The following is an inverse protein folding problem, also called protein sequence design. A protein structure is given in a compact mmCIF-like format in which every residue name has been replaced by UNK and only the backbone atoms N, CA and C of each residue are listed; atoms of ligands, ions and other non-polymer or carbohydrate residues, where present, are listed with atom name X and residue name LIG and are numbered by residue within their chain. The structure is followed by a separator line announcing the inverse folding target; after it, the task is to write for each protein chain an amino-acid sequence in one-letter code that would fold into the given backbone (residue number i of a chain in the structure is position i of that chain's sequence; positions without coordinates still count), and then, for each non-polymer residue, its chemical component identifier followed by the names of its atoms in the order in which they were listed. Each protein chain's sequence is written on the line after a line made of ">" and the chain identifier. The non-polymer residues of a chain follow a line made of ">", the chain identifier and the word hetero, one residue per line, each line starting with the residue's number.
data_IF_668701640248
#
_entry.id   IF_668701640248
#
_cell.length_a   1.000
_cell.length_b   1.000
_cell.length_c   1.000
_cell.angle_alpha   90.00
_cell.angle_beta   90.00
_cell.angle_gamma   90.00
#
_symmetry.space_group_name_H-M   'P 1'
#
loop_
_entity.id
_entity.type
_entity.pdbx_description
1 polymer ?
#
# COMPACT_ATOMS: atom_id res chain seq x y z
N UNK A 1 6.74 8.05 -15.58
CA UNK A 1 7.81 8.62 -14.17
C UNK A 1 7.31 8.56 -12.66
N UNK A 2 8.05 7.91 -12.02
CA UNK A 2 7.14 7.49 -10.55
C UNK A 2 7.59 8.80 -9.81
N UNK A 3 6.73 9.36 -8.60
CA UNK A 3 7.75 10.66 -7.69
C UNK A 3 7.05 10.17 -6.63
N UNK A 4 8.45 10.33 -5.50
CA UNK A 4 8.62 9.92 -4.48
C UNK A 4 8.16 11.08 -3.09
N UNK A 5 7.48 10.99 -2.29
CA UNK A 5 6.84 11.65 -2.09
C UNK A 5 6.96 11.23 0.01
N UNK A 6 7.89 12.41 0.43
CA UNK A 6 7.98 12.26 2.18
C UNK A 6 7.64 13.31 2.71
N UNK A 7 6.95 12.92 3.62
CA UNK A 7 5.99 13.92 4.66
C UNK A 7 4.45 13.11 5.04
N UNK A 8 3.35 13.92 5.30
CA UNK A 8 1.81 13.07 5.67
C UNK A 8 1.70 13.12 4.01
N UNK A 9 1.44 11.78 4.36
CA UNK A 9 1.04 11.23 2.88
C UNK A 9 -0.27 11.23 2.31
N UNK A 10 -1.33 11.61 3.46
CA UNK A 10 -2.71 11.83 3.48
C UNK A 10 -2.90 13.35 2.86
N UNK A 11 -1.89 14.34 2.65
CA UNK A 11 -2.00 15.45 2.18
C UNK A 11 -1.31 15.69 0.66
N UNK A 12 -0.28 14.37 0.06
CA UNK A 12 0.00 14.34 -1.16
C UNK A 12 -0.77 14.68 -2.02
N UNK A 13 -0.34 15.01 -2.97
CA UNK A 13 -1.05 14.98 -4.34
C UNK A 13 -0.46 14.22 -5.54
N UNK A 14 0.14 12.83 -5.12
CA UNK A 14 0.33 11.92 -5.85
C UNK A 14 -0.98 11.32 -6.05
N UNK A 15 -0.91 10.67 -7.59
CA UNK A 15 -1.76 10.07 -8.25
C UNK A 15 -2.38 8.68 -7.08
N UNK A 16 -1.01 7.50 -6.55
CA UNK A 16 -1.28 6.84 -6.16
C UNK A 16 -0.93 7.04 -4.86
N UNK A 17 -1.51 6.48 -3.27
CA UNK A 17 -0.95 6.37 -2.08
C UNK A 17 -0.78 4.96 -1.78
N UNK A 18 0.44 4.56 -0.82
CA UNK A 18 0.20 3.37 -0.45
C UNK A 18 -0.17 3.42 1.52
N UNK A 19 -0.47 2.02 1.19
CA UNK A 19 -0.92 1.86 2.44
C UNK A 19 -0.53 0.57 3.01
N UNK A 20 0.26 0.55 4.31
CA UNK A 20 0.86 -0.83 4.34
C UNK A 20 -0.31 -1.65 5.58
N UNK A 21 -0.49 -2.91 5.21
CA UNK A 21 -1.49 -3.32 5.89
C UNK A 21 -1.18 -4.88 6.07
N UNK A 22 -2.31 -5.47 6.89
CA UNK A 22 -1.80 -6.76 6.83
C UNK A 22 -3.29 -7.79 5.98
N UNK A 23 -2.94 -9.06 6.59
CA UNK A 23 -4.27 -9.61 5.73
C UNK A 23 -5.28 -9.99 6.46
N UNK A 24 -5.31 -10.01 7.47
CA UNK A 24 -6.67 -10.15 8.26
C UNK A 24 -7.77 -9.19 7.99
N UNK A 25 -7.52 -8.39 7.31
CA UNK A 25 -9.03 -7.04 7.72
C UNK A 25 -8.83 -6.17 8.84
N UNK A 26 -7.95 -5.73 9.53
CA UNK A 26 -7.82 -4.99 10.50
C UNK A 26 -6.87 -3.62 9.79
N UNK A 27 -7.38 -2.16 10.14
CA UNK A 27 -6.35 -1.24 9.86
C UNK A 27 -7.06 -0.38 11.38
N UNK A 28 -6.52 -0.84 12.34
CA UNK A 28 -6.51 -0.09 13.78
C UNK A 28 -6.02 0.59 14.24
N UNK A 29 -4.80 1.21 14.28
CA UNK A 29 -4.24 2.20 14.71
C UNK A 29 -3.47 2.62 13.41
N UNK A 30 -2.70 3.87 13.60
CA UNK A 30 -1.50 4.59 12.81
C UNK A 30 -2.32 5.31 11.57
N UNK A 31 -1.19 5.09 10.08
CA UNK A 31 -1.62 5.07 9.24
C UNK A 31 -2.83 4.82 8.50
N UNK A 32 -2.59 3.26 8.80
CA UNK A 32 -3.68 2.69 8.35
C UNK A 32 -5.03 3.44 8.98
N UNK A 33 -5.40 3.33 9.93
CA UNK A 33 -6.16 3.77 10.88
C UNK A 33 -7.01 4.81 9.62
N UNK A 34 -6.16 5.75 9.53
CA UNK A 34 -6.36 6.81 8.80
C UNK A 34 -6.46 7.02 7.42
N UNK A 35 -6.34 6.28 6.96
CA UNK A 35 -7.13 5.61 5.73
C UNK A 35 -8.07 5.26 5.31
N UNK A 36 -8.63 4.09 6.24
CA UNK A 36 -9.91 3.47 6.77
C UNK A 36 -10.79 4.67 6.85
N UNK A 37 -10.31 5.51 7.48
CA UNK A 37 -11.31 6.98 8.41
C UNK A 37 -11.73 7.94 6.79
N UNK A 38 -10.69 8.18 6.37
CA UNK A 38 -10.64 8.78 4.79
C UNK A 38 -11.21 7.84 3.64
N UNK A 39 -11.19 7.00 3.66
CA UNK A 39 -11.21 6.15 2.05
C UNK A 39 -12.02 4.88 2.75
N UNK A 40 -13.22 4.97 3.38
CA UNK A 40 -14.20 3.96 3.63
C UNK A 40 -14.59 3.62 2.80
N UNK A 41 -14.62 3.53 1.21
CA UNK A 41 -14.55 2.40 0.28
C UNK A 41 -13.41 1.65 -0.06
N UNK A 42 -12.36 2.39 -0.18
CA UNK A 42 -10.96 1.21 0.07
C UNK A 42 -11.25 0.19 1.04
N UNK A 43 -11.42 0.79 2.45
CA UNK A 43 -11.55 -0.06 3.78
C UNK A 43 -12.53 -1.18 3.44
N UNK A 44 -13.55 -1.23 2.86
CA UNK A 44 -14.62 -2.06 2.34
C UNK A 44 -14.31 -3.07 1.25
N UNK A 45 -13.35 -2.62 0.39
CA UNK A 45 -13.10 -3.70 -0.64
C UNK A 45 -11.48 -4.44 -0.06
N UNK A 46 -11.11 -3.62 0.66
CA UNK A 46 -10.15 -4.54 1.51
C UNK A 46 -10.50 -5.33 2.12
N UNK A 47 -11.65 -5.44 3.00
CA UNK A 47 -12.12 -6.48 4.29
C UNK A 47 -12.60 -7.58 3.41
N UNK A 48 -13.46 -7.69 2.23
CA UNK A 48 -14.00 -8.54 1.35
C UNK A 48 -12.82 -9.00 0.93
N UNK A 49 -11.79 -8.43 0.64
CA UNK A 49 -10.81 -9.16 -0.06
C UNK A 49 -10.22 -10.08 0.59
N UNK A 50 -10.42 -9.23 2.18
CA UNK A 50 -9.38 -10.41 3.27
C UNK A 50 -10.27 -11.66 3.89
N UNK A 51 -11.36 -11.80 3.83
CA UNK A 51 -12.72 -12.44 3.60
C UNK A 51 -12.56 -13.58 2.69
N UNK A 52 -11.96 -13.67 1.37
CA UNK A 52 -11.81 -14.04 0.31
C UNK A 52 -10.56 -14.51 0.04
N UNK A 53 -9.21 -14.52 0.91
CA UNK A 53 -7.71 -14.63 1.25
C UNK A 53 -6.92 -14.45 -0.31
N UNK A 54 -7.66 -13.10 -0.63
CA UNK A 54 -6.70 -12.39 -1.58
C UNK A 54 -5.87 -11.51 -1.37
N UNK A 55 -5.82 -10.91 0.29
CA UNK A 55 -4.82 -10.29 0.21
C UNK A 55 -3.19 -10.95 0.94
N UNK A 56 -2.39 -10.98 -0.01
CA UNK A 56 -1.45 -11.78 0.18
C UNK A 56 0.08 -11.10 0.73
N UNK A 57 0.80 -11.70 1.44
CA UNK A 57 2.22 -11.24 0.95
C UNK A 57 2.77 -11.40 -0.24
N UNK A 58 3.30 -10.13 -0.75
CA UNK A 58 4.37 -9.96 -1.68
C UNK A 58 3.34 -9.85 -3.11
N UNK A 59 2.09 -9.78 -2.69
CA UNK A 59 1.37 -9.01 -3.87
C UNK A 59 0.33 -7.60 -3.42
N UNK A 60 1.12 -7.19 -3.58
CA UNK A 60 0.09 -5.30 -3.50
C UNK A 60 -0.46 -5.63 -3.89
N UNK A 61 -1.93 -4.79 -4.20
CA UNK A 61 -3.06 -4.56 -5.43
C UNK A 61 -3.41 -2.78 -4.90
N UNK A 62 -3.97 -2.79 -6.45
CA UNK A 62 -4.46 -1.20 -6.54
C UNK A 62 -5.84 -1.42 -6.38
N UNK A 63 -6.47 -0.40 -5.70
CA UNK A 63 -7.84 0.51 -5.40
C UNK A 63 -8.13 1.32 -6.34
N UNK A 64 -8.97 1.23 -7.10
CA UNK A 64 -8.90 2.46 -8.32
C UNK A 64 -10.02 3.27 -7.72
N UNK A 65 -9.82 4.44 -7.40
CA UNK A 65 -11.02 5.37 -7.22
C UNK A 65 -12.14 6.06 -8.55
N UNK A 66 -12.99 6.45 -8.15
CA UNK A 66 -13.13 7.27 -9.51
C UNK A 66 -12.67 8.86 -9.24
N UNK A 67 -12.18 9.57 -7.98
CA UNK A 67 -11.96 10.44 -7.77
C UNK A 67 -10.46 9.98 -7.33
N UNK A 68 -9.07 10.95 -7.99
CA UNK A 68 -7.94 10.80 -6.81
C UNK A 68 -7.70 11.03 -5.72
N UNK A 69 -7.24 10.23 -4.46
CA UNK A 69 -5.72 9.41 -5.07
C UNK A 69 -6.17 7.90 -5.21
N UNK A 70 -5.85 7.05 -5.76
CA UNK A 70 -5.80 5.17 -5.69
C UNK A 70 -5.21 5.09 -4.60
N UNK A 71 -5.27 4.12 -4.28
CA UNK A 71 -4.74 3.08 -2.98
C UNK A 71 -4.04 1.92 -3.47
N UNK A 72 -2.85 1.72 -3.09
CA UNK A 72 -1.95 1.12 -3.06
C UNK A 72 -1.79 0.11 -2.11
N UNK A 73 -2.73 -0.88 -1.83
CA UNK A 73 -2.77 -1.86 -0.33
C UNK A 73 -1.20 -2.72 -0.25
N UNK A 74 -0.27 -2.45 0.25
CA UNK A 74 1.00 -3.30 -0.09
C UNK A 74 0.87 -3.98 1.62
N UNK A 75 0.48 -5.29 1.89
CA UNK A 75 0.67 -6.05 2.37
C UNK A 75 1.89 -6.35 3.06
N UNK A 76 2.59 -6.33 4.37
CA UNK A 76 3.61 -6.32 4.77
C UNK A 76 4.09 -6.96 6.04
N UNK A 77 2.70 -7.86 6.68
CA UNK A 77 2.57 -8.73 7.32
C UNK A 77 1.28 -9.56 7.82
N UNK A 78 1.18 -10.98 7.57
CA UNK A 78 -0.05 -11.59 7.36
C UNK A 78 -1.20 -11.33 8.92
N UNK A 79 -0.69 -11.00 9.83
CA UNK A 79 -1.45 -10.85 11.38
C UNK A 79 -0.90 -9.61 11.43
N UNK A 80 -1.56 -8.40 12.38
CA UNK A 80 -1.42 -7.12 13.00
C UNK A 80 -0.50 -7.17 14.15
N UNK A 81 -0.24 -8.08 14.69
CA UNK A 81 0.91 -8.93 15.67
C UNK A 81 1.90 -9.52 15.26
N UNK A 82 2.05 -9.47 14.14
CA UNK A 82 3.37 -10.36 13.28
C UNK A 82 4.19 -9.41 12.60
N UNK A 83 5.77 -9.75 13.32
CA UNK A 83 6.98 -8.85 12.63
C UNK A 83 6.57 -8.95 10.96
N UNK A 84 6.96 -7.29 10.45
CA UNK A 84 7.35 -7.80 9.19
C UNK A 84 8.78 -8.88 8.81
N UNK A 85 8.33 -9.19 7.70
CA UNK A 85 9.97 -9.76 7.20
C UNK A 85 10.25 -9.77 5.58
N UNK A 86 11.16 -8.84 5.99
CA UNK A 86 12.10 -8.24 4.52
C UNK A 86 11.97 -8.83 3.31
N UNK A 87 11.99 -9.98 3.27
CA UNK A 87 11.79 -11.31 1.88
C UNK A 87 10.78 -10.50 1.54
N UNK A 88 9.42 -10.81 2.71
CA UNK A 88 7.43 -10.46 1.81
C UNK A 88 7.69 -8.92 1.27
N UNK A 89 8.22 -7.73 1.67
CA UNK A 89 8.58 -6.42 1.55
C UNK A 89 9.29 -6.22 0.01
N UNK A 90 10.16 -7.05 0.00
CA UNK A 90 11.07 -7.40 -1.43
C UNK A 90 9.81 -7.65 -2.38
N UNK A 91 9.98 -9.13 -1.89
CA UNK A 91 8.78 -9.48 -2.87
C UNK A 91 7.52 -8.82 -3.57
N UNK A 92 6.37 -8.07 -2.70
CA UNK A 92 5.75 -7.15 -2.61
C UNK A 92 6.38 -5.80 -3.59
N UNK A 93 7.69 -5.60 -3.43
CA UNK A 93 8.22 -4.12 -4.24
C UNK A 93 8.42 -4.72 -5.25
N UNK A 94 8.89 -6.21 -5.87
CA UNK A 94 9.38 -6.54 -7.45
C UNK A 94 7.92 -6.95 -8.05
N UNK A 95 6.72 -7.03 -7.81
CA UNK A 95 5.97 -7.15 -8.08
C UNK A 95 5.23 -5.54 -8.31
N UNK A 96 5.51 -4.75 -7.53
CA UNK A 96 4.63 -3.61 -8.20
C UNK A 96 5.86 -2.88 -9.00
N UNK A 97 7.19 -3.29 -9.00
CA UNK A 97 7.34 -2.52 -10.35
C UNK A 97 7.75 -3.54 -11.18
N UNK A 98 6.95 -4.86 -11.50
CA UNK A 98 6.85 -5.37 -12.77
C UNK A 98 5.05 -4.93 -13.64
N UNK A 99 4.67 -4.21 -12.62
CA UNK A 99 3.07 -4.45 -12.75
C UNK A 99 2.85 -2.54 -12.96
N UNK A 100 3.44 -1.68 -12.37
CA UNK A 100 2.86 -0.32 -12.19
C UNK A 100 2.61 0.58 -13.32
N UNK A 101 3.09 0.29 -14.47
CA UNK A 101 2.56 0.53 -15.58
C UNK A 101 1.55 -0.07 -16.20
N UNK A 102 1.35 -1.28 -16.06
CA UNK A 102 -0.13 -1.69 -16.34
C UNK A 102 -1.46 -1.61 -15.74
N UNK A 103 -0.81 -1.17 -14.28
CA UNK A 103 -1.92 -0.46 -13.22
C UNK A 103 -2.42 0.74 -13.41
N UNK A 104 -1.45 1.27 -14.12
CA UNK A 104 -1.66 3.31 -14.89
C UNK A 104 -1.18 3.95 -13.61
N UNK A 105 -0.21 3.38 -12.80
CA UNK A 105 0.62 4.23 -11.78
C UNK A 105 1.47 5.04 -11.90
N UNK A 106 1.00 6.68 -12.16
CA UNK A 106 1.85 7.71 -12.70
C UNK A 106 2.96 8.23 -11.48
N UNK A 107 1.98 8.43 -10.41
CA UNK A 107 3.00 9.22 -9.17
C UNK A 107 2.40 8.27 -8.09
N UNK A 108 3.53 7.82 -7.03
CA UNK A 108 3.83 7.46 -5.60
C UNK A 108 3.80 7.53 -4.37
N UNK A 109 3.38 7.72 -3.36
CA UNK A 109 3.51 8.55 -2.31
C UNK A 109 3.64 6.79 -1.24
N UNK A 110 4.73 6.76 -0.73
CA UNK A 110 4.98 6.39 -0.08
C UNK A 110 5.17 6.33 1.88
N UNK A 111 4.81 5.74 2.53
CA UNK A 111 4.63 6.26 3.91
C UNK A 111 6.28 5.49 4.30
N UNK A 112 6.71 6.24 5.15
CA UNK A 112 7.90 6.14 6.02
C UNK A 112 7.96 5.32 7.50
N UNK A 113 8.13 4.90 7.64
CA UNK A 113 9.17 3.58 6.58
C UNK A 113 8.56 2.84 6.54
N UNK A 114 8.67 2.05 5.14
CA UNK A 114 7.78 1.03 4.73
C UNK A 114 8.12 -0.66 5.46
N UNK A 115 7.74 -0.33 6.35
CA UNK A 115 8.54 -1.65 7.81
C UNK A 115 9.64 -1.12 7.77
N UNK A 116 10.52 -2.41 7.55
CA UNK A 116 11.80 -1.48 7.85
C UNK A 116 13.07 -1.30 6.65
N UNK A 117 12.26 -1.29 5.64
CA UNK A 117 12.65 -1.06 4.59
C UNK A 117 12.79 0.05 3.72
N UNK A 118 13.96 0.80 4.11
CA UNK A 118 13.79 1.75 2.93
C UNK A 118 14.39 1.85 1.18
N UNK A 119 13.01 2.26 0.93
CA UNK A 119 13.35 2.00 -0.69
C UNK A 119 13.57 3.58 -1.48
N UNK A 120 14.89 3.10 -1.91
CA UNK A 120 15.71 4.59 -2.66
C UNK A 120 15.29 4.15 -4.05
N UNK A 121 14.04 4.62 -4.24
CA UNK A 121 13.62 4.94 -5.72
C UNK A 121 14.65 5.64 -6.95
N UNK A 122 15.70 6.49 -6.87
CA UNK A 122 17.06 7.56 -7.26
C UNK A 122 16.41 7.14 -8.38
N UNK A 123 15.98 6.97 -9.15
CA UNK A 123 15.22 7.22 -10.60
C UNK A 123 16.39 6.31 -11.54
N UNK A 124 16.44 4.71 -11.46
CA UNK A 124 17.05 4.33 -11.60
C UNK A 124 16.20 3.04 -12.18
#
# INVERSE_FOLDING_TARGET
>A
MVKLFFGDILKSNAQTLVNTVNCVGIMGKGIALEFKEQFPDMFNDYVARCNRNEVRLGKPYLFKRLTPPWILNFPTKCHWRSVSRIEDIIKGLKHLLQHYKELGITSLAVPPPLGVVKVNWSGR
#
